data_IF_178664049065
#
_entry.id   IF_178664049065
#
_cell.length_a   1.000
_cell.length_b   1.000
_cell.length_c   1.000
_cell.angle_alpha   90.00
_cell.angle_beta   90.00
_cell.angle_gamma   90.00
#
_symmetry.space_group_name_H-M   'P 1'
#
loop_
_entity.id
_entity.type
_entity.pdbx_description
1 polymer ?
#
# COMPACT_ATOMS: atom_id res chain seq x y z
N UNK A 1 32.47 11.83 -34.92
CA UNK A 1 33.41 13.15 -33.86
C UNK A 1 32.32 13.36 -32.71
N UNK A 2 33.07 13.36 -31.53
CA UNK A 2 34.04 12.77 -30.59
C UNK A 2 33.68 12.17 -29.47
N UNK A 3 33.87 10.96 -29.30
CA UNK A 3 34.37 10.79 -27.65
C UNK A 3 34.91 11.80 -26.92
N UNK A 4 34.34 11.32 -25.79
CA UNK A 4 35.21 11.40 -24.18
C UNK A 4 34.72 10.66 -23.21
N UNK A 5 35.80 9.45 -23.02
CA UNK A 5 35.64 8.86 -22.35
C UNK A 5 36.42 9.67 -20.98
N UNK A 6 35.67 9.56 -19.68
CA UNK A 6 36.44 9.55 -17.75
C UNK A 6 36.21 8.41 -17.48
N UNK A 7 36.95 7.33 -17.37
CA UNK A 7 37.21 6.97 -16.14
C UNK A 7 37.66 7.50 -14.86
N UNK A 8 37.02 7.47 -13.93
CA UNK A 8 37.64 7.39 -12.40
C UNK A 8 37.59 6.30 -11.73
N UNK A 9 38.78 5.57 -11.50
CA UNK A 9 39.14 4.74 -10.52
C UNK A 9 39.20 5.19 -9.19
N UNK A 10 39.01 4.62 -8.08
CA UNK A 10 39.57 5.46 -6.53
C UNK A 10 38.51 4.35 -5.54
N UNK A 11 39.20 3.85 -5.14
CA UNK A 11 39.96 3.67 -4.27
C UNK A 11 39.03 2.77 -2.94
N UNK A 12 39.55 1.22 -2.81
CA UNK A 12 39.06 0.25 -1.43
C UNK A 12 39.84 1.88 0.34
N UNK A 13 38.83 1.38 1.14
CA UNK A 13 39.14 1.34 2.36
C UNK A 13 38.09 0.49 3.14
N UNK A 14 39.29 -0.28 3.64
CA UNK A 14 38.69 -1.66 5.02
C UNK A 14 39.09 -0.60 6.08
N UNK A 15 38.43 -0.89 7.04
CA UNK A 15 38.50 -0.63 8.19
C UNK A 15 38.39 -1.59 9.00
N UNK A 16 38.94 -2.36 9.85
CA UNK A 16 38.71 -3.24 10.56
C UNK A 16 39.03 -2.69 11.85
N UNK A 17 38.28 -2.52 13.26
CA UNK A 17 38.28 -2.55 14.59
C UNK A 17 38.05 -3.53 15.18
N UNK A 18 38.61 -5.21 15.63
CA UNK A 18 38.68 -5.42 17.32
C UNK A 18 38.27 -5.52 18.08
N UNK A 19 38.02 -6.46 18.42
CA UNK A 19 37.24 -7.00 19.95
C UNK A 19 38.34 -6.10 21.23
N UNK A 20 36.94 -6.18 22.58
CA UNK A 20 37.46 -6.34 23.55
C UNK A 20 36.41 -6.99 24.02
N UNK A 21 36.72 -7.99 24.72
CA UNK A 21 36.37 -8.85 25.64
C UNK A 21 36.69 -8.60 26.96
N UNK A 22 35.80 -8.25 27.81
CA UNK A 22 35.88 -8.38 29.76
C UNK A 22 34.92 -9.45 30.53
N UNK A 23 35.81 -10.67 30.20
CA UNK A 23 35.91 -11.48 31.70
C UNK A 23 35.83 -10.97 33.06
N UNK A 24 34.80 -11.10 33.92
CA UNK A 24 35.20 -10.72 35.31
C UNK A 24 33.54 -11.15 35.78
N UNK A 25 33.35 -12.24 36.72
CA UNK A 25 34.17 -13.13 38.05
C UNK A 25 33.12 -12.53 39.43
N UNK A 26 32.56 -13.74 39.91
CA UNK A 26 32.29 -13.61 41.20
C UNK A 26 30.85 -13.99 41.96
N UNK A 27 30.57 -14.72 41.97
CA UNK A 27 30.08 -15.36 43.69
C UNK A 27 28.72 -14.78 44.22
N UNK A 28 28.09 -15.84 43.92
CA UNK A 28 27.20 -16.45 45.71
C UNK A 28 26.22 -16.31 46.17
N UNK A 29 25.14 -16.28 45.73
CA UNK A 29 24.00 -17.02 46.93
C UNK A 29 23.24 -15.30 47.14
N UNK A 30 21.98 -15.70 46.93
CA UNK A 30 20.60 -16.21 48.35
C UNK A 30 19.48 -16.27 47.01
N UNK A 31 18.82 -17.65 48.01
CA UNK A 31 17.58 -18.76 47.58
C UNK A 31 16.77 -17.39 48.13
N UNK A 32 15.86 -16.93 47.21
CA UNK A 32 14.25 -16.21 47.75
C UNK A 32 13.43 -16.68 46.82
N UNK A 33 12.24 -16.72 47.57
CA UNK A 33 11.07 -17.59 46.91
C UNK A 33 10.66 -16.72 45.56
N UNK A 34 10.96 -17.79 44.47
CA UNK A 34 9.46 -17.27 43.35
C UNK A 34 8.33 -17.15 43.98
N UNK A 35 7.85 -16.09 43.65
CA UNK A 35 6.96 -15.36 44.24
C UNK A 35 6.14 -16.15 42.34
N UNK A 36 5.54 -17.00 41.98
CA UNK A 36 4.93 -17.02 40.99
C UNK A 36 4.14 -16.04 40.31
N UNK A 37 4.21 -14.99 39.57
CA UNK A 37 3.55 -13.94 39.10
C UNK A 37 2.38 -14.65 38.51
N UNK A 38 1.03 -14.83 38.65
CA UNK A 38 0.10 -15.65 38.01
C UNK A 38 -0.53 -14.32 36.90
N UNK A 39 0.05 -14.26 36.06
CA UNK A 39 -0.23 -13.04 34.62
C UNK A 39 -1.72 -13.74 34.38
N UNK A 40 -2.46 -12.85 35.12
CA UNK A 40 -3.87 -13.31 34.71
C UNK A 40 -4.14 -12.34 33.77
N UNK A 41 -5.02 -13.52 32.63
CA UNK A 41 -4.78 -13.17 31.23
C UNK A 41 -5.98 -11.68 31.29
N UNK A 42 -5.46 -10.73 30.97
CA UNK A 42 -6.35 -10.06 30.60
C UNK A 42 -6.99 -10.84 29.47
N UNK A 43 -8.79 -10.22 29.71
CA UNK A 43 -9.73 -10.68 28.38
C UNK A 43 -9.01 -9.87 26.78
N UNK A 44 -8.71 -10.19 26.30
CA UNK A 44 -8.82 -9.51 24.84
C UNK A 44 -10.28 -9.56 24.54
N UNK A 45 -10.89 -8.02 24.89
CA UNK A 45 -12.35 -8.42 24.43
C UNK A 45 -11.83 -8.15 22.72
N UNK A 46 -12.44 -8.96 22.20
CA UNK A 46 -12.79 -9.02 20.85
C UNK A 46 -14.10 -8.68 20.60
N UNK A 47 -13.88 -7.40 19.81
CA UNK A 47 -14.99 -6.66 19.95
C UNK A 47 -16.24 -7.48 18.75
N UNK A 48 -17.17 -7.93 19.24
CA UNK A 48 -18.72 -8.84 18.85
C UNK A 48 -19.55 -8.10 18.27
N UNK A 49 -19.00 -6.76 17.60
CA UNK A 49 -19.97 -5.73 17.40
C UNK A 49 -20.40 -5.68 15.42
N UNK A 50 -21.58 -5.45 14.91
CA UNK A 50 -21.51 -5.26 13.33
C UNK A 50 -20.92 -4.33 13.25
N UNK A 51 -19.75 -4.20 12.15
CA UNK A 51 -19.19 -3.38 11.34
C UNK A 51 -19.68 -1.87 11.55
N UNK A 52 -19.36 -0.63 11.93
CA UNK A 52 -19.99 0.86 11.79
C UNK A 52 -19.58 0.92 9.79
N UNK A 53 -20.20 1.84 9.54
CA UNK A 53 -21.05 1.58 8.44
C UNK A 53 -19.44 2.65 7.71
N UNK A 54 -18.61 3.19 8.46
CA UNK A 54 -17.40 4.27 8.30
C UNK A 54 -16.38 2.85 8.09
N UNK A 55 -16.59 2.17 8.94
CA UNK A 55 -15.36 0.57 8.41
C UNK A 55 -15.61 -0.17 7.66
N UNK A 56 -16.99 -0.70 7.60
CA UNK A 56 -17.28 -1.23 5.82
C UNK A 56 -17.27 0.01 4.59
N UNK A 57 -17.08 0.82 4.49
CA UNK A 57 -16.49 1.43 3.28
C UNK A 57 -15.05 1.93 3.48
N UNK A 58 -14.49 2.20 4.65
CA UNK A 58 -13.20 2.10 5.01
C UNK A 58 -12.36 0.60 4.08
N UNK A 59 -12.92 -0.80 4.42
CA UNK A 59 -12.78 -1.77 3.67
C UNK A 59 -12.61 -2.25 2.51
N UNK A 60 -14.13 -1.96 1.98
CA UNK A 60 -14.66 -1.69 1.02
C UNK A 60 -13.15 -0.84 0.03
N UNK A 61 -13.00 0.37 0.76
CA UNK A 61 -11.82 0.93 -0.16
C UNK A 61 -10.88 0.59 -0.33
N UNK A 62 -10.05 -0.42 0.79
CA UNK A 62 -8.91 -0.73 0.53
C UNK A 62 -9.13 -2.10 -0.12
N UNK A 63 -10.43 -2.74 -0.05
CA UNK A 63 -10.51 -4.34 -1.17
C UNK A 63 -10.65 -3.32 -2.51
N UNK A 64 -10.67 -2.32 -3.14
CA UNK A 64 -10.87 -1.36 -4.21
C UNK A 64 -9.63 -1.72 -4.44
N UNK A 65 -8.62 -1.12 -4.22
CA UNK A 65 -7.18 -0.84 -4.22
C UNK A 65 -6.47 -2.20 -4.67
N UNK A 66 -6.95 -3.32 -4.14
CA UNK A 66 -6.56 -4.88 -4.02
C UNK A 66 -6.73 -4.88 -5.59
N UNK A 67 -8.11 -5.03 -5.79
CA UNK A 67 -8.53 -5.89 -7.12
C UNK A 67 -8.30 -4.46 -8.51
N UNK A 68 -7.94 -2.95 -8.10
CA UNK A 68 -7.67 -2.17 -8.88
C UNK A 68 -6.33 -2.81 -9.06
N UNK A 69 -5.30 -2.75 -8.39
CA UNK A 69 -3.85 -3.32 -8.70
C UNK A 69 -3.88 -4.31 -9.61
N UNK A 70 -4.17 -5.51 -8.99
CA UNK A 70 -4.55 -6.83 -9.84
C UNK A 70 -4.86 -7.01 -11.27
N UNK A 71 -5.99 -5.95 -11.25
CA UNK A 71 -6.13 -5.45 -12.72
C UNK A 71 -5.24 -5.23 -13.47
N UNK A 72 -4.83 -4.19 -13.33
CA UNK A 72 -3.50 -3.45 -13.69
C UNK A 72 -2.20 -4.03 -14.19
N UNK A 73 -1.65 -5.23 -13.05
CA UNK A 73 -0.77 -5.66 -13.44
C UNK A 73 -1.03 -7.70 -13.94
N UNK A 74 -2.09 -7.68 -13.94
CA UNK A 74 -2.50 -9.01 -15.15
C UNK A 74 -3.33 -8.29 -16.32
N UNK A 75 -3.46 -7.04 -16.43
CA UNK A 75 -4.60 -6.86 -17.59
C UNK A 75 -5.90 -7.62 -17.18
N UNK A 76 -6.46 -7.66 -16.52
CA UNK A 76 -7.30 -8.46 -16.00
C UNK A 76 -8.71 -7.61 -15.50
N UNK A 77 -9.82 -7.36 -15.98
CA UNK A 77 -10.89 -6.98 -15.87
C UNK A 77 -11.89 -7.18 -15.47
N UNK A 78 -11.57 -8.56 -14.96
CA UNK A 78 -12.96 -9.35 -14.94
C UNK A 78 -13.79 -8.67 -13.34
N UNK A 79 -13.36 -8.54 -12.72
CA UNK A 79 -13.56 -8.29 -11.36
C UNK A 79 -13.44 -6.44 -11.03
N UNK A 80 -13.67 -5.65 -11.68
CA UNK A 80 -13.49 -4.43 -11.71
C UNK A 80 -14.93 -3.93 -11.34
N UNK A 81 -15.60 -4.53 -11.83
CA UNK A 81 -17.07 -4.36 -11.25
C UNK A 81 -17.15 -4.85 -10.25
N UNK A 82 -16.64 -5.39 -9.49
CA UNK A 82 -17.14 -5.63 -8.48
C UNK A 82 -17.02 -4.30 -7.18
N UNK A 83 -16.04 -4.21 -7.29
CA UNK A 83 -15.93 -2.75 -6.20
C UNK A 83 -15.76 -1.53 -6.99
N UNK A 84 -16.34 -1.30 -8.06
CA UNK A 84 -16.48 0.21 -8.65
C UNK A 84 -17.50 0.06 -9.40
N UNK A 85 -18.04 1.22 -9.87
CA UNK A 85 -19.00 1.45 -11.03
C UNK A 85 -19.10 2.82 -11.41
N UNK A 86 -20.11 2.99 -12.58
CA UNK A 86 -20.21 4.54 -13.50
C UNK A 86 -18.92 5.13 -13.51
N UNK A 87 -18.47 6.44 -13.54
CA UNK A 87 -17.58 7.08 -14.53
C UNK A 87 -15.79 6.31 -14.06
N UNK A 88 -15.59 5.55 -12.36
CA UNK A 88 -14.56 5.25 -12.13
C UNK A 88 -14.21 3.93 -12.65
N UNK A 89 -15.58 3.36 -13.14
CA UNK A 89 -15.52 1.97 -13.74
C UNK A 89 -14.80 2.04 -15.25
N UNK A 90 -15.35 3.01 -15.94
CA UNK A 90 -15.10 3.36 -17.35
C UNK A 90 -13.73 3.40 -17.25
N UNK A 91 -13.48 4.60 -16.48
CA UNK A 91 -11.51 4.74 -16.95
C UNK A 91 -10.57 3.67 -16.64
N UNK A 92 -11.13 3.13 -15.65
CA UNK A 92 -10.29 1.71 -15.43
C UNK A 92 -9.99 0.87 -16.80
N UNK A 93 -11.81 0.65 -17.41
CA UNK A 93 -11.78 -0.58 -18.42
C UNK A 93 -10.77 0.17 -19.66
N UNK A 94 -10.89 1.73 -19.80
CA UNK A 94 -9.90 2.06 -20.65
C UNK A 94 -8.73 2.24 -20.72
N UNK A 95 -8.24 2.48 -19.15
CA UNK A 95 -6.61 2.27 -18.70
C UNK A 95 -6.53 0.94 -19.14
N UNK A 96 -7.00 0.18 -18.76
CA UNK A 96 -6.62 -1.16 -19.04
C UNK A 96 -6.35 -1.69 -20.23
N UNK A 97 -7.51 -1.28 -21.33
CA UNK A 97 -7.45 -1.33 -22.31
C UNK A 97 -6.62 -0.66 -23.28
N UNK A 98 -5.73 0.48 -22.86
CA UNK A 98 -4.72 1.41 -23.26
C UNK A 98 -3.23 0.54 -23.43
N UNK A 99 -3.34 -0.01 -22.09
CA UNK A 99 -2.46 -0.60 -21.26
C UNK A 99 -1.95 -1.63 -22.41
N UNK A 100 -3.04 -2.63 -22.13
CA UNK A 100 -3.11 -4.07 -23.71
C UNK A 100 -2.32 -3.40 -25.07
N UNK A 101 -3.02 -2.09 -25.05
CA UNK A 101 -2.85 -2.02 -26.76
C UNK A 101 -0.98 -1.49 -26.83
N UNK A 102 -0.13 -1.07 -25.78
CA UNK A 102 0.89 -0.54 -25.84
C UNK A 102 1.68 -1.69 -25.12
N UNK A 103 0.90 -3.31 -24.67
CA UNK A 103 2.14 -4.28 -24.41
C UNK A 103 2.88 -3.92 -23.11
N UNK A 104 2.05 -2.92 -21.94
CA UNK A 104 2.34 -2.56 -20.80
C UNK A 104 1.19 -3.20 -19.74
N UNK A 105 1.32 -3.01 -18.52
CA UNK A 105 1.42 -2.97 -16.86
C UNK A 105 1.51 -2.40 -15.92
N UNK A 106 0.57 -2.47 -14.74
CA UNK A 106 1.37 -1.40 -13.99
C UNK A 106 1.34 -1.81 -12.63
N UNK A 107 2.68 -2.24 -11.34
CA UNK A 107 3.11 -2.24 -10.85
C UNK A 107 2.60 -0.89 -9.48
N UNK A 108 1.68 -1.14 -9.24
CA UNK A 108 1.11 -0.30 -7.87
C UNK A 108 1.76 -0.60 -6.98
N UNK A 109 2.37 0.66 -6.23
CA UNK A 109 2.93 0.41 -4.98
C UNK A 109 2.18 1.58 -4.32
N UNK A 110 1.72 1.51 -3.39
CA UNK A 110 0.87 2.94 -3.13
C UNK A 110 0.83 2.34 -1.27
N UNK A 111 1.32 3.29 -0.27
CA UNK A 111 0.62 3.49 1.26
C UNK A 111 -0.64 4.38 1.33
N UNK A 112 -2.01 3.57 1.19
CA UNK A 112 -2.83 4.31 1.72
C UNK A 112 -3.31 4.86 2.97
N UNK A 113 -4.01 5.95 2.85
CA UNK A 113 -4.12 6.70 4.69
C UNK A 113 -5.52 6.92 4.51
N UNK A 114 -6.89 6.21 4.43
CA UNK A 114 -7.75 6.74 4.12
C UNK A 114 -8.54 7.38 5.33
N UNK A 115 -9.38 8.67 5.04
CA UNK A 115 -10.07 8.74 5.85
C UNK A 115 -11.73 9.00 5.24
N UNK A 116 -12.69 8.40 6.43
CA UNK A 116 -13.90 8.12 5.62
C UNK A 116 -14.40 9.61 6.40
N UNK A 117 -14.51 10.87 5.27
CA UNK A 117 -15.09 11.97 6.09
C UNK A 117 -16.51 12.26 5.80
N UNK A 118 -17.47 10.85 5.52
CA UNK A 118 -18.70 11.32 4.88
C UNK A 118 -19.32 9.88 5.13
N UNK A 119 -20.10 9.48 5.84
CA UNK A 119 -21.17 7.82 5.44
C UNK A 119 -22.51 8.30 5.78
N UNK A 120 -23.49 7.83 4.63
CA UNK A 120 -24.41 7.48 4.83
C UNK A 120 -25.08 5.98 4.56
N UNK A 121 -25.86 6.11 4.40
CA UNK A 121 -26.70 4.64 3.73
C UNK A 121 -26.55 4.08 2.52
N UNK A 122 -25.99 5.15 2.00
CA UNK A 122 -25.93 4.69 0.26
C UNK A 122 -24.87 5.40 -0.19
N UNK A 123 -24.35 6.42 0.37
CA UNK A 123 -23.33 6.99 -0.23
C UNK A 123 -22.32 7.35 0.78
N UNK A 124 -21.06 7.42 0.80
CA UNK A 124 -19.92 7.95 1.26
C UNK A 124 -19.04 8.56 0.46
N UNK A 125 -17.89 9.59 1.06
CA UNK A 125 -16.49 10.53 1.02
C UNK A 125 -15.72 9.65 2.01
N UNK A 126 -14.32 9.31 1.05
CA UNK A 126 -12.81 9.11 1.50
C UNK A 126 -11.71 10.21 0.96
N UNK A 127 -11.79 10.56 1.78
CA UNK A 127 -10.13 11.64 1.82
C UNK A 127 -9.24 10.20 2.16
N UNK A 128 -8.07 10.39 0.46
CA UNK A 128 -6.88 9.50 0.87
C UNK A 128 -5.60 10.31 0.30
N UNK A 129 -4.95 10.09 1.40
CA UNK A 129 -3.67 10.84 1.30
C UNK A 129 -2.62 9.64 1.13
N UNK A 130 -2.18 9.59 -0.06
CA UNK A 130 -1.16 8.41 0.00
C UNK A 130 0.08 8.45 -0.83
N UNK A 131 1.16 7.77 -0.65
CA UNK A 131 2.38 7.65 -0.96
C UNK A 131 2.07 6.51 -2.45
N UNK A 132 2.66 7.55 -3.06
CA UNK A 132 2.45 6.31 -4.13
C UNK A 132 4.28 6.45 -5.28
N UNK A 133 4.46 5.02 -5.53
CA UNK A 133 5.75 4.52 -5.83
C UNK A 133 5.25 4.13 -7.52
N UNK A 134 4.13 3.88 -7.87
CA UNK A 134 3.79 2.56 -9.00
C UNK A 134 4.77 3.24 -10.21
N UNK A 135 5.26 1.91 -10.77
CA UNK A 135 5.48 2.12 -11.99
C UNK A 135 4.89 1.40 -13.17
N UNK A 136 5.54 1.75 -14.81
CA UNK A 136 5.05 0.83 -15.71
C UNK A 136 6.37 -0.23 -15.60
N UNK A 137 5.11 -1.92 -16.40
CA UNK A 137 6.27 -3.30 -16.60
C UNK A 137 5.71 -3.61 -17.87
N UNK A 138 6.42 -4.09 -18.28
CA UNK A 138 6.11 -5.05 -19.25
C UNK A 138 5.11 -5.75 -19.24
N UNK A 139 4.25 -6.28 -19.65
CA UNK A 139 3.25 -6.68 -20.26
C UNK A 139 3.19 -8.59 -20.01
N UNK A 140 4.28 -8.92 -20.45
CA UNK A 140 4.72 -10.44 -20.48
C UNK A 140 6.20 -10.60 -19.51
N UNK A 141 7.17 -9.90 -19.35
CA UNK A 141 8.28 -10.37 -18.78
C UNK A 141 8.03 -9.88 -17.05
N UNK A 142 7.24 -8.67 -16.80
CA UNK A 142 7.26 -8.36 -16.24
C UNK A 142 8.17 -7.76 -15.57
N UNK A 143 9.19 -7.09 -15.74
CA UNK A 143 9.98 -6.22 -16.12
C UNK A 143 9.44 -4.64 -15.57
N UNK A 144 10.68 -3.75 -14.74
CA UNK A 144 10.17 -2.48 -15.43
C UNK A 144 10.59 -1.74 -16.57
N UNK A 145 9.65 -1.13 -16.69
CA UNK A 145 9.92 -0.02 -18.31
C UNK A 145 10.20 1.12 -17.93
N UNK A 146 11.82 1.42 -18.26
CA UNK A 146 12.48 2.57 -17.55
C UNK A 146 12.67 2.46 -16.12
N UNK A 147 12.88 3.72 -15.38
CA UNK A 147 13.28 4.09 -14.57
C UNK A 147 12.56 4.04 -13.54
N UNK A 148 12.59 2.94 -12.46
CA UNK A 148 11.27 2.89 -11.16
C UNK A 148 11.65 4.10 -10.22
N UNK A 149 10.51 5.15 -10.09
CA UNK A 149 10.55 5.52 -8.67
C UNK A 149 11.88 5.18 -7.58
N UNK A 150 12.16 6.37 -7.21
CA UNK A 150 13.39 6.05 -6.29
C UNK A 150 12.76 6.81 -4.99
N UNK A 151 11.79 7.62 -4.97
CA UNK A 151 11.36 8.33 -4.08
C UNK A 151 9.30 8.65 -3.89
N UNK A 152 9.06 8.44 -3.16
CA UNK A 152 7.14 8.47 -3.43
C UNK A 152 6.61 9.56 -3.82
N UNK A 153 5.69 9.59 -4.12
CA UNK A 153 4.64 10.61 -4.90
C UNK A 153 3.69 10.99 -3.62
N UNK A 154 3.50 12.00 -3.09
CA UNK A 154 2.59 11.99 -1.96
C UNK A 154 0.73 12.68 -3.21
N UNK A 155 0.48 11.71 -3.02
CA UNK A 155 -1.19 12.29 -3.73
C UNK A 155 -2.44 12.34 -2.62
N UNK A 156 -3.12 12.88 -3.40
CA UNK A 156 -4.36 13.33 -2.29
C UNK A 156 -5.41 13.25 -2.76
N UNK A 157 -6.37 11.96 -2.87
CA UNK A 157 -7.60 11.63 -3.18
C UNK A 157 -8.81 12.23 -2.74
N UNK A 158 -9.81 12.66 -3.59
CA UNK A 158 -11.69 12.40 -3.01
C UNK A 158 -12.21 11.40 -3.88
N UNK A 159 -12.27 10.29 -2.86
CA UNK A 159 -12.81 9.35 -3.14
C UNK A 159 -14.80 9.13 -2.77
N UNK A 160 -15.53 8.96 -4.05
CA UNK A 160 -17.17 9.26 -3.85
C UNK A 160 -17.38 7.39 -4.19
N UNK A 161 -17.84 7.00 -2.70
CA UNK A 161 -18.40 5.61 -3.00
C UNK A 161 -19.97 5.51 -2.78
N UNK A 162 -20.88 4.33 -3.66
CA UNK A 162 -22.18 3.91 -3.59
C UNK A 162 -22.10 2.76 -2.98
N UNK A 163 -23.52 2.65 -2.23
CA UNK A 163 -23.51 1.09 -1.60
C UNK A 163 -24.86 0.80 -2.93
N UNK A 164 -24.46 -0.47 -3.59
CA UNK A 164 -25.38 -0.75 -4.63
C UNK A 164 -25.56 -2.87 -3.82
N UNK A 165 -27.18 -2.58 -3.74
CA UNK A 165 -27.30 -3.29 -2.76
C UNK A 165 -26.35 -4.34 -1.78
N UNK A 166 -26.26 -3.15 -0.75
CA UNK A 166 -25.36 -3.52 0.35
C UNK A 166 -23.84 -3.44 0.10
N UNK A 167 -23.41 -3.80 -1.19
CA UNK A 167 -22.09 -3.37 -1.45
C UNK A 167 -21.37 -2.40 -1.88
N UNK A 168 -20.46 -1.75 -1.36
CA UNK A 168 -19.77 -0.29 -1.62
C UNK A 168 -18.63 -0.59 -2.49
N UNK A 169 -19.31 0.30 -3.55
CA UNK A 169 -17.91 0.38 -4.61
C UNK A 169 -17.53 1.63 -4.84
N UNK A 170 -16.47 1.90 -5.22
CA UNK A 170 -15.59 3.47 -5.90
C UNK A 170 -16.52 3.77 -7.19
N UNK A 171 -17.25 4.90 -6.86
CA UNK A 171 -17.85 5.39 -8.01
C UNK A 171 -17.63 6.61 -8.57
N UNK A 172 -16.55 7.48 -8.39
CA UNK A 172 -15.70 8.30 -8.52
C UNK A 172 -14.55 9.02 -7.73
N UNK A 173 -13.26 9.17 -8.31
CA UNK A 173 -11.88 9.35 -7.57
C UNK A 173 -11.58 10.68 -8.50
N UNK A 174 -11.56 11.98 -7.65
CA UNK A 174 -11.06 13.26 -7.91
C UNK A 174 -9.47 14.01 -7.46
N UNK A 175 -8.53 13.94 -7.87
CA UNK A 175 -7.46 14.67 -7.46
C UNK A 175 -7.31 15.67 -6.98
N UNK A 176 -7.28 16.15 -5.47
CA UNK A 176 -7.30 16.99 -4.67
C UNK A 176 -5.87 17.89 -5.39
N UNK A 177 -6.14 19.20 -5.86
CA UNK A 177 -4.44 19.63 -5.91
C UNK A 177 -4.68 20.85 -4.48
N UNK A 178 -3.15 20.35 -3.70
CA UNK A 178 -3.08 20.82 -3.15
C UNK A 178 -2.59 22.80 -3.10
N UNK A 179 -3.37 23.44 -2.53
CA UNK A 179 -3.01 25.21 -2.95
C UNK A 179 -1.56 25.34 -2.76
#
# INVERSE_FOLDING_TARGET
MDMTLIRRLGLLAVLTVLLAACNGGGETRDASPTHAATQTAVPTVVPTGTPSVEEEVSQAYLHYWKVYSDALYNLDTSHLSDVMTGPRLERALTEVSDLRTQNRAVKIVVENDPVVVQAGSDQAVVLDTYKNQSYLIDAATKQPVGQTPETAQTISDRVTMTSLGGIWKVLDTVREVSP
#
